data_IF_701850331371
#
_entry.id   IF_701850331371
#
_cell.length_a   1.000
_cell.length_b   1.000
_cell.length_c   1.000
_cell.angle_alpha   90.00
_cell.angle_beta   90.00
_cell.angle_gamma   90.00
#
_symmetry.space_group_name_H-M   'P 1'
#
loop_
_entity.id
_entity.type
_entity.pdbx_description
1 polymer ?
#
# COMPACT_ATOMS: atom_id res chain seq x y z
N UNK A 1 53.34 -2.07 -48.99
CA UNK A 1 54.12 -2.16 -48.02
C UNK A 1 53.95 -2.97 -47.02
N UNK A 2 53.39 -1.98 -46.19
CA UNK A 2 53.02 -2.41 -44.50
C UNK A 2 52.51 -4.16 -44.45
N UNK A 3 51.36 -4.18 -45.24
CA UNK A 3 50.22 -5.69 -45.16
C UNK A 3 50.91 -6.31 -45.41
N UNK A 4 52.27 -6.37 -46.18
CA UNK A 4 53.38 -7.69 -46.58
C UNK A 4 53.82 -8.21 -46.06
N UNK A 5 54.72 -7.04 -44.80
CA UNK A 5 55.63 -7.11 -43.91
C UNK A 5 54.58 -7.53 -42.54
N UNK A 6 53.59 -7.57 -42.11
CA UNK A 6 52.57 -7.88 -41.02
C UNK A 6 52.56 -9.23 -41.75
N UNK A 7 52.04 -9.87 -42.57
CA UNK A 7 51.48 -11.12 -42.57
C UNK A 7 53.21 -11.93 -43.06
N UNK A 8 53.94 -11.32 -43.66
CA UNK A 8 55.43 -12.34 -43.40
C UNK A 8 55.82 -12.34 -41.83
N UNK A 9 55.69 -11.05 -41.13
CA UNK A 9 56.33 -11.34 -39.57
C UNK A 9 55.09 -12.16 -38.58
N UNK A 10 54.17 -12.22 -39.04
CA UNK A 10 53.08 -12.94 -38.52
C UNK A 10 53.26 -14.64 -38.74
N UNK A 11 53.66 -14.97 -39.82
CA UNK A 11 53.69 -16.16 -40.80
C UNK A 11 55.23 -16.58 -39.65
N UNK A 12 55.83 -16.05 -39.50
CA UNK A 12 57.15 -16.57 -39.22
C UNK A 12 57.06 -16.48 -37.97
N UNK A 13 56.21 -15.82 -37.18
CA UNK A 13 55.98 -15.68 -35.52
C UNK A 13 55.38 -16.88 -35.00
N UNK A 14 54.26 -17.41 -35.99
CA UNK A 14 53.51 -18.79 -35.78
C UNK A 14 54.12 -19.49 -35.80
N UNK A 15 55.00 -19.55 -37.12
CA UNK A 15 56.05 -21.00 -37.46
C UNK A 15 57.09 -20.56 -36.12
N UNK A 16 57.52 -19.61 -35.76
CA UNK A 16 58.65 -19.73 -34.70
C UNK A 16 58.36 -20.83 -32.95
N UNK A 17 57.02 -20.98 -33.34
CA UNK A 17 56.04 -21.51 -32.06
C UNK A 17 56.07 -22.95 -32.13
N UNK A 18 55.98 -23.15 -33.26
CA UNK A 18 56.48 -24.60 -33.96
C UNK A 18 57.33 -25.42 -33.26
N UNK A 19 57.84 -26.53 -32.97
CA UNK A 19 58.94 -27.37 -32.61
C UNK A 19 59.20 -28.15 -33.98
N UNK A 20 58.74 -27.72 -35.26
CA UNK A 20 59.77 -28.12 -36.52
C UNK A 20 60.28 -26.75 -36.85
N UNK A 21 60.40 -25.73 -36.40
CA UNK A 21 60.51 -23.98 -37.01
C UNK A 21 61.94 -23.91 -35.83
N UNK A 22 61.57 -24.41 -34.40
CA UNK A 22 62.66 -23.92 -33.90
C UNK A 22 63.86 -25.22 -34.08
N UNK A 23 63.53 -26.50 -34.96
CA UNK A 23 64.69 -27.22 -35.13
C UNK A 23 65.07 -26.09 -36.63
N UNK A 24 64.32 -26.35 -37.22
CA UNK A 24 64.48 -25.71 -38.54
C UNK A 24 65.77 -23.93 -38.55
N UNK A 25 65.15 -23.27 -37.16
CA UNK A 25 66.21 -22.02 -36.74
C UNK A 25 67.66 -22.97 -36.21
N UNK A 26 67.70 -23.68 -35.19
CA UNK A 26 68.83 -24.41 -34.92
C UNK A 26 69.60 -24.86 -36.27
N UNK A 27 69.04 -25.60 -36.97
CA UNK A 27 69.79 -26.19 -37.86
C UNK A 27 70.13 -24.79 -39.21
N UNK A 28 69.08 -24.05 -39.34
CA UNK A 28 70.08 -22.92 -40.09
C UNK A 28 70.64 -22.21 -39.05
N UNK A 29 70.83 -21.93 -37.97
CA UNK A 29 72.08 -21.14 -37.27
C UNK A 29 73.34 -22.51 -37.35
N UNK A 30 73.09 -23.86 -37.24
CA UNK A 30 74.33 -24.62 -37.40
C UNK A 30 75.17 -24.13 -38.78
N UNK A 31 73.96 -24.04 -39.88
CA UNK A 31 74.24 -24.27 -41.33
C UNK A 31 75.01 -22.79 -41.40
N UNK A 32 74.45 -21.59 -41.66
CA UNK A 32 74.86 -20.41 -41.20
C UNK A 32 76.57 -20.18 -40.74
N UNK A 33 76.78 -21.11 -39.26
CA UNK A 33 77.93 -20.56 -39.04
C UNK A 33 78.64 -22.17 -39.59
N UNK A 34 78.21 -23.03 -40.48
CA UNK A 34 79.28 -23.94 -41.26
C UNK A 34 79.77 -22.78 -42.25
N UNK A 35 79.10 -21.61 -42.67
CA UNK A 35 79.80 -20.97 -43.42
C UNK A 35 80.89 -20.33 -43.58
N UNK A 36 80.96 -19.42 -42.17
CA UNK A 36 81.45 -19.12 -41.47
C UNK A 36 83.23 -19.75 -40.99
N UNK A 37 83.15 -21.11 -40.89
CA UNK A 37 84.09 -22.24 -40.56
C UNK A 37 84.56 -22.59 -41.92
N UNK A 38 83.87 -23.06 -43.16
CA UNK A 38 84.09 -23.12 -43.94
C UNK A 38 85.10 -22.71 -44.92
N UNK A 39 84.38 -21.36 -44.45
CA UNK A 39 85.33 -19.95 -45.48
C UNK A 39 87.09 -20.20 -44.56
N UNK A 40 87.10 -20.49 -43.52
CA UNK A 40 88.81 -20.74 -42.56
C UNK A 40 89.00 -21.61 -43.47
N UNK A 41 88.65 -22.90 -43.31
CA UNK A 41 89.26 -23.98 -43.86
C UNK A 41 89.77 -24.01 -45.62
N UNK A 42 88.57 -23.08 -46.32
CA UNK A 42 88.80 -23.12 -47.86
C UNK A 42 90.11 -21.89 -48.19
N UNK A 43 90.42 -20.99 -47.31
CA UNK A 43 91.08 -19.56 -47.52
C UNK A 43 92.70 -20.15 -46.59
N UNK A 44 93.55 -19.59 -47.69
CA UNK A 44 95.43 -19.50 -47.66
C UNK A 44 94.88 -18.15 -47.56
N UNK A 45 95.79 -17.72 -46.40
CA UNK A 45 96.57 -16.53 -45.58
C UNK A 45 96.23 -15.34 -46.45
N UNK A 46 95.10 -14.55 -45.45
CA UNK A 46 95.02 -13.05 -45.63
C UNK A 46 93.70 -12.79 -44.85
N UNK A 47 94.12 -12.44 -43.30
CA UNK A 47 93.49 -11.21 -42.36
C UNK A 47 92.30 -11.27 -42.34
N UNK A 48 90.92 -11.37 -42.88
CA UNK A 48 89.41 -11.67 -42.84
C UNK A 48 89.21 -12.87 -42.41
N UNK A 49 89.36 -13.72 -42.07
CA UNK A 49 88.55 -15.04 -41.67
C UNK A 49 88.12 -14.93 -40.06
N UNK A 50 89.01 -14.34 -39.50
CA UNK A 50 88.72 -13.70 -37.77
C UNK A 50 87.20 -13.06 -37.85
N UNK A 51 87.14 -12.28 -38.77
CA UNK A 51 86.18 -10.99 -38.88
C UNK A 51 84.73 -11.63 -38.97
N UNK A 52 84.60 -12.99 -39.91
CA UNK A 52 83.78 -13.43 -40.97
C UNK A 52 83.19 -14.15 -39.11
N UNK A 53 84.37 -14.93 -38.09
CA UNK A 53 83.47 -15.51 -37.01
C UNK A 53 83.19 -14.67 -36.51
N UNK A 54 83.83 -13.44 -35.75
CA UNK A 54 83.65 -12.50 -34.99
C UNK A 54 81.92 -11.76 -35.45
N UNK A 55 81.41 -11.99 -36.76
CA UNK A 55 80.44 -11.24 -37.07
C UNK A 55 79.07 -12.37 -37.35
N UNK A 56 79.75 -13.31 -37.67
CA UNK A 56 78.37 -14.78 -38.04
C UNK A 56 78.20 -15.54 -36.79
N UNK A 57 78.68 -15.79 -35.95
CA UNK A 57 78.51 -16.59 -34.90
C UNK A 57 78.16 -15.62 -33.54
N UNK A 58 78.64 -14.53 -33.37
CA UNK A 58 77.33 -13.73 -32.08
C UNK A 58 76.65 -13.47 -33.02
N UNK A 59 76.00 -13.00 -34.30
CA UNK A 59 74.84 -12.94 -35.14
C UNK A 59 74.06 -13.93 -35.22
N UNK A 60 74.21 -15.60 -35.36
CA UNK A 60 73.74 -16.74 -35.08
C UNK A 60 73.24 -16.98 -33.65
N UNK A 61 74.37 -16.54 -33.39
CA UNK A 61 73.59 -16.75 -31.44
C UNK A 61 72.30 -15.84 -30.91
N UNK A 62 72.50 -14.66 -31.24
CA UNK A 62 71.53 -13.78 -31.21
C UNK A 62 70.46 -13.95 -32.00
N UNK A 63 70.36 -14.50 -32.84
CA UNK A 63 69.00 -15.22 -33.69
C UNK A 63 68.59 -15.98 -33.12
N UNK A 64 69.40 -16.85 -32.66
CA UNK A 64 68.78 -18.67 -31.82
C UNK A 64 68.78 -18.39 -30.36
N UNK A 65 69.01 -17.21 -29.93
CA UNK A 65 68.44 -16.72 -28.53
C UNK A 65 67.14 -16.44 -28.56
N UNK A 66 66.79 -15.61 -29.72
CA UNK A 66 65.66 -14.62 -29.76
C UNK A 66 64.63 -16.09 -29.57
N UNK A 67 65.00 -17.37 -30.51
CA UNK A 67 63.97 -18.45 -30.88
C UNK A 67 63.92 -19.38 -29.93
N UNK A 68 65.02 -19.58 -29.83
CA UNK A 68 65.32 -21.48 -29.83
C UNK A 68 65.39 -20.99 -27.66
N UNK A 69 65.64 -22.71 -27.24
CA UNK A 69 65.86 -22.44 -25.61
C UNK A 69 66.94 -22.58 -25.04
N UNK A 70 67.10 -22.18 -23.23
CA UNK A 70 68.33 -22.09 -22.89
C UNK A 70 69.24 -23.20 -23.38
N UNK A 71 69.12 -24.05 -23.07
CA UNK A 71 69.45 -25.77 -23.77
C UNK A 71 70.08 -25.74 -24.98
N UNK A 72 69.26 -25.05 -26.03
CA UNK A 72 69.60 -25.04 -27.65
C UNK A 72 69.99 -24.07 -27.68
N UNK A 73 70.53 -23.06 -27.56
CA UNK A 73 71.51 -21.31 -27.22
C UNK A 73 72.78 -22.63 -27.00
N UNK A 74 72.69 -23.18 -25.45
CA UNK A 74 73.71 -23.90 -24.74
C UNK A 74 74.83 -24.59 -25.76
N UNK A 75 73.78 -25.73 -26.39
CA UNK A 75 74.14 -26.51 -27.54
C UNK A 75 75.05 -25.92 -28.43
N UNK A 76 74.48 -24.74 -29.31
CA UNK A 76 74.91 -24.00 -30.21
C UNK A 76 75.98 -23.58 -29.79
N UNK A 77 76.36 -22.68 -28.75
CA UNK A 77 77.38 -22.22 -27.81
C UNK A 77 78.53 -23.13 -28.05
N UNK A 78 78.30 -24.21 -27.13
CA UNK A 78 79.30 -25.75 -27.38
C UNK A 78 79.64 -26.06 -28.36
N UNK A 79 78.70 -26.35 -29.42
CA UNK A 79 79.21 -26.69 -30.97
C UNK A 79 80.12 -25.63 -31.76
N UNK A 80 79.51 -24.01 -31.52
CA UNK A 80 80.55 -23.24 -32.36
C UNK A 80 81.62 -23.40 -31.34
N UNK A 81 81.72 -23.26 -30.18
CA UNK A 81 83.60 -23.71 -29.18
C UNK A 81 84.26 -24.67 -29.79
N UNK A 82 83.44 -25.63 -29.89
CA UNK A 82 83.90 -27.38 -30.61
C UNK A 82 84.01 -27.17 -31.59
N UNK A 83 83.71 -26.24 -32.48
CA UNK A 83 84.16 -26.21 -34.38
C UNK A 83 85.80 -25.44 -34.14
N UNK A 84 85.22 -24.22 -33.75
CA UNK A 84 87.05 -23.83 -33.34
C UNK A 84 88.15 -24.22 -32.92
N UNK A 85 87.84 -25.10 -31.81
CA UNK A 85 88.61 -26.32 -31.30
C UNK A 85 89.35 -27.17 -32.80
N UNK A 86 88.35 -27.78 -33.48
CA UNK A 86 88.54 -28.80 -34.31
C UNK A 86 88.89 -28.21 -35.68
N UNK A 87 89.15 -27.03 -35.86
CA UNK A 87 89.99 -26.15 -37.06
C UNK A 87 91.34 -26.27 -36.15
N UNK A 88 91.56 -26.11 -35.38
CA UNK A 88 93.16 -25.94 -34.64
C UNK A 88 93.67 -27.80 -34.41
N UNK A 89 92.86 -28.57 -34.27
CA UNK A 89 93.12 -30.16 -34.16
C UNK A 89 93.42 -30.68 -35.62
N UNK A 90 92.57 -30.54 -36.66
CA UNK A 90 92.78 -30.80 -38.12
C UNK A 90 94.30 -29.78 -38.53
N UNK A 91 94.70 -28.84 -38.25
CA UNK A 91 95.48 -28.32 -38.89
C UNK A 91 95.23 -27.44 -39.68
N UNK A 92 94.29 -26.52 -39.72
CA UNK A 92 93.87 -25.63 -40.59
C UNK A 92 94.06 -24.12 -40.14
N UNK A 93 94.36 -23.05 -40.83
CA UNK A 93 95.01 -21.58 -40.20
C UNK A 93 93.99 -21.11 -39.00
N UNK A 94 94.90 -20.77 -37.68
CA UNK A 94 94.05 -20.99 -35.92
C UNK A 94 94.05 -19.07 -36.67
N UNK A 95 93.33 -18.37 -36.03
CA UNK A 95 93.37 -16.92 -35.71
C UNK A 95 93.82 -16.59 -35.13
N UNK A 96 94.92 -15.20 -35.38
CA UNK A 96 95.42 -14.63 -34.59
C UNK A 96 95.29 -14.30 -33.06
N UNK A 97 94.36 -14.13 -32.55
CA UNK A 97 93.62 -14.05 -31.54
C UNK A 97 92.30 -15.15 -31.11
N UNK A 98 92.64 -16.38 -31.53
CA UNK A 98 91.95 -17.91 -31.01
C UNK A 98 91.34 -17.58 -29.68
N UNK A 99 92.09 -17.03 -28.68
CA UNK A 99 91.90 -17.11 -27.02
C UNK A 99 90.30 -16.24 -26.80
N UNK A 100 90.33 -15.38 -27.39
CA UNK A 100 89.82 -14.04 -27.58
C UNK A 100 88.36 -14.55 -27.85
N UNK A 101 88.62 -14.84 -29.24
CA UNK A 101 87.04 -15.43 -30.09
C UNK A 101 86.51 -16.85 -28.96
N UNK A 102 87.13 -17.77 -28.79
CA UNK A 102 86.68 -18.61 -27.61
C UNK A 102 86.31 -17.72 -26.59
N UNK A 103 86.42 -16.59 -25.47
CA UNK A 103 86.33 -16.20 -25.06
C UNK A 103 84.95 -15.35 -25.42
N UNK A 104 84.63 -14.68 -26.64
CA UNK A 104 83.60 -14.23 -26.58
C UNK A 104 82.44 -14.62 -26.88
N UNK A 105 82.67 -15.95 -27.75
CA UNK A 105 81.52 -16.77 -27.81
C UNK A 105 81.29 -17.64 -27.22
N UNK A 106 81.81 -17.98 -25.87
CA UNK A 106 81.69 -18.68 -24.66
C UNK A 106 80.95 -17.34 -23.76
N UNK A 107 81.19 -15.53 -23.61
CA UNK A 107 80.88 -15.12 -22.89
C UNK A 107 79.28 -14.72 -23.69
N UNK A 108 79.01 -14.30 -24.76
CA UNK A 108 78.19 -14.11 -26.14
C UNK A 108 77.27 -15.36 -25.78
N UNK A 109 77.34 -16.28 -25.23
CA UNK A 109 76.71 -17.72 -25.10
C UNK A 109 75.98 -17.46 -23.52
N UNK A 110 76.73 -16.89 -22.93
CA UNK A 110 76.64 -17.23 -21.41
C UNK A 110 75.38 -15.91 -21.12
N UNK A 111 75.81 -14.49 -21.97
CA UNK A 111 74.69 -13.48 -21.74
C UNK A 111 73.42 -14.01 -22.00
N UNK A 112 73.32 -14.39 -23.51
CA UNK A 112 72.39 -14.69 -24.03
C UNK A 112 71.08 -16.19 -23.64
N UNK A 113 72.33 -16.75 -23.10
CA UNK A 113 71.46 -18.41 -22.06
C UNK A 113 70.60 -17.05 -20.96
N UNK A 114 71.28 -16.20 -20.08
CA UNK A 114 71.12 -15.32 -19.36
C UNK A 114 69.75 -14.67 -19.47
N UNK A 115 70.01 -14.08 -20.36
CA UNK A 115 68.87 -12.50 -21.03
C UNK A 115 67.75 -13.80 -21.13
N UNK A 116 67.73 -14.89 -22.17
CA UNK A 116 66.21 -16.12 -22.22
C UNK A 116 66.30 -16.42 -21.29
N UNK A 117 66.90 -16.91 -20.15
CA UNK A 117 66.19 -17.42 -18.76
C UNK A 117 65.75 -16.37 -18.63
N UNK A 118 65.79 -14.97 -18.21
CA UNK A 118 65.47 -14.11 -17.66
C UNK A 118 64.01 -13.80 -18.03
N UNK A 119 63.87 -13.65 -19.57
CA UNK A 119 62.94 -13.42 -20.81
C UNK A 119 61.67 -14.21 -20.01
N UNK A 120 62.23 -15.61 -20.15
CA UNK A 120 61.13 -16.68 -19.84
C UNK A 120 60.69 -16.50 -18.64
N UNK A 121 61.27 -16.39 -17.49
CA UNK A 121 61.05 -16.49 -16.14
C UNK A 121 60.17 -15.18 -15.70
N UNK A 122 60.76 -13.89 -16.41
CA UNK A 122 59.25 -13.03 -16.56
C UNK A 122 58.04 -13.34 -17.20
N UNK A 123 57.89 -13.64 -18.46
CA UNK A 123 56.59 -14.12 -19.04
C UNK A 123 55.85 -15.28 -18.04
N UNK A 124 56.33 -15.81 -17.73
CA UNK A 124 55.66 -17.13 -16.99
C UNK A 124 55.57 -16.30 -15.48
N UNK A 125 56.22 -14.97 -14.68
CA UNK A 125 55.34 -14.54 -13.49
C UNK A 125 53.92 -13.92 -14.15
N UNK A 126 54.35 -13.24 -15.24
CA UNK A 126 52.96 -12.22 -15.94
C UNK A 126 52.34 -12.76 -15.69
N UNK A 127 52.23 -14.52 -16.86
CA UNK A 127 51.00 -15.74 -17.32
C UNK A 127 50.47 -15.93 -16.16
N UNK A 128 51.33 -15.98 -14.59
CA UNK A 128 50.51 -16.55 -13.36
C UNK A 128 50.28 -15.50 -12.95
N UNK A 129 49.88 -14.12 -12.73
CA UNK A 129 49.58 -13.32 -12.25
C UNK A 129 48.67 -12.67 -12.70
N UNK A 130 48.36 -12.94 -14.37
CA UNK A 130 46.73 -12.79 -15.37
C UNK A 130 46.06 -13.66 -14.97
N UNK A 131 46.31 -14.78 -14.73
CA UNK A 131 45.87 -16.20 -14.35
C UNK A 131 45.38 -16.02 -13.14
N UNK A 132 45.82 -15.89 -11.80
CA UNK A 132 45.14 -15.27 -10.90
C UNK A 132 44.62 -14.64 -10.67
N UNK A 133 45.02 -12.77 -11.32
CA UNK A 133 43.87 -12.15 -11.76
C UNK A 133 42.14 -12.34 -12.36
N UNK A 134 42.37 -13.31 -13.28
CA UNK A 134 41.42 -13.62 -14.05
C UNK A 134 40.65 -14.42 -12.91
N UNK A 135 41.29 -15.25 -11.92
CA UNK A 135 40.30 -16.60 -10.97
C UNK A 135 39.69 -15.47 -10.34
N UNK A 136 40.14 -14.65 -9.66
CA UNK A 136 40.13 -14.00 -8.85
C UNK A 136 38.95 -12.83 -9.24
N UNK A 137 38.66 -12.18 -10.23
CA UNK A 137 37.68 -11.93 -11.16
C UNK A 137 36.69 -12.56 -11.66
N UNK A 138 36.73 -13.92 -11.82
CA UNK A 138 35.69 -15.09 -12.21
C UNK A 138 35.32 -15.18 -10.51
N UNK A 139 35.98 -16.02 -9.60
CA UNK A 139 35.11 -15.66 -8.25
C UNK A 139 34.34 -14.57 -7.89
N UNK A 140 34.89 -12.98 -7.82
CA UNK A 140 34.21 -12.29 -7.11
C UNK A 140 33.12 -11.68 -8.02
N UNK A 141 33.14 -12.23 -9.69
CA UNK A 141 31.99 -11.81 -10.11
C UNK A 141 30.92 -12.84 -9.90
N UNK A 142 31.34 -14.58 -9.98
CA UNK A 142 30.13 -15.27 -9.44
C UNK A 142 29.47 -15.29 -7.85
N UNK A 143 30.32 -14.36 -6.61
CA UNK A 143 30.04 -14.00 -6.05
C UNK A 143 29.03 -12.93 -5.46
N UNK A 144 29.48 -12.29 -6.70
CA UNK A 144 28.23 -11.11 -6.77
C UNK A 144 27.11 -11.46 -7.33
N UNK A 145 27.01 -12.10 -8.36
CA UNK A 145 25.39 -12.89 -9.40
C UNK A 145 24.87 -13.55 -7.96
N UNK A 146 25.89 -14.14 -7.37
CA UNK A 146 25.11 -15.00 -6.17
C UNK A 146 24.18 -14.09 -5.45
N UNK A 147 24.63 -13.27 -4.81
CA UNK A 147 24.35 -11.51 -3.96
C UNK A 147 23.33 -11.67 -4.76
N UNK A 148 23.11 -10.91 -5.97
CA UNK A 148 22.52 -10.72 -6.66
C UNK A 148 20.87 -10.90 -6.42
N UNK A 149 21.44 -12.48 -6.75
CA UNK A 149 20.02 -13.44 -7.16
C UNK A 149 19.47 -13.47 -5.39
N UNK A 150 20.22 -13.81 -4.50
CA UNK A 150 20.32 -14.43 -2.86
C UNK A 150 19.07 -12.30 -2.67
N UNK A 151 19.67 -11.23 -2.76
CA UNK A 151 19.17 -9.81 -2.49
C UNK A 151 17.73 -9.93 -2.94
N UNK A 152 17.26 -9.97 -4.64
CA UNK A 152 16.51 -10.01 -5.86
C UNK A 152 15.37 -10.97 -4.90
N UNK A 153 15.71 -12.00 -4.56
CA UNK A 153 14.68 -12.60 -4.19
C UNK A 153 14.41 -12.76 -2.68
N UNK A 154 15.05 -12.13 -2.18
CA UNK A 154 14.70 -11.43 -0.33
C UNK A 154 13.83 -10.20 -0.58
N UNK A 155 13.93 -9.40 -1.57
CA UNK A 155 13.34 -7.94 -1.72
C UNK A 155 12.29 -8.61 -2.47
N UNK A 156 12.03 -9.21 -3.47
CA UNK A 156 10.55 -9.82 -3.89
C UNK A 156 9.92 -10.82 -3.18
N UNK A 157 10.56 -11.48 -2.29
CA UNK A 157 9.07 -11.95 -0.93
C UNK A 157 8.78 -10.90 -0.05
N UNK A 158 9.97 -9.45 0.26
CA UNK A 158 9.10 -8.72 1.11
C UNK A 158 8.60 -7.73 0.44
N UNK A 159 8.31 -7.79 -0.90
CA UNK A 159 7.64 -6.98 -1.31
C UNK A 159 6.51 -7.34 -1.48
N UNK A 160 6.18 -8.65 -2.16
CA UNK A 160 4.72 -9.93 -2.02
C UNK A 160 4.38 -9.51 -0.66
N UNK A 161 4.80 -9.50 0.49
CA UNK A 161 4.56 -9.65 1.74
C UNK A 161 3.69 -8.28 2.34
N UNK A 162 4.85 -6.89 1.66
CA UNK A 162 4.57 -5.52 2.11
C UNK A 162 3.06 -5.21 1.16
N UNK A 163 2.47 -5.72 0.00
CA UNK A 163 1.76 -5.97 -1.07
C UNK A 163 0.52 -6.45 -0.25
N UNK A 164 0.54 -7.78 -0.09
CA UNK A 164 -0.20 -8.22 0.49
C UNK A 164 -1.10 -7.81 2.03
N UNK A 165 -0.05 -7.13 2.63
CA UNK A 165 -0.54 -6.16 3.99
C UNK A 165 -1.31 -4.75 3.82
N UNK A 166 -0.57 -4.11 2.83
CA UNK A 166 -1.38 -3.04 1.93
C UNK A 166 -2.61 -3.22 1.93
N UNK A 167 -3.10 -4.72 1.24
CA UNK A 167 -4.25 -4.82 0.26
C UNK A 167 -5.28 -4.97 1.19
N UNK A 168 -5.03 -5.91 2.01
CA UNK A 168 -5.66 -5.94 3.14
C UNK A 168 -6.46 -4.71 4.45
N UNK A 169 -5.34 -4.06 4.76
CA UNK A 169 -5.36 -3.00 5.10
C UNK A 169 -6.44 -2.23 4.49
N UNK A 170 -6.47 -1.70 2.86
CA UNK A 170 -7.20 -0.81 2.15
C UNK A 170 -8.97 -1.35 2.39
N UNK A 171 -8.60 -2.46 2.20
CA UNK A 171 -9.94 -3.72 2.48
C UNK A 171 -10.44 -3.23 4.08
N UNK A 172 -10.03 -2.83 5.00
CA UNK A 172 -10.21 -2.95 6.35
C UNK A 172 -10.58 -1.45 5.85
N UNK A 173 -10.11 -0.19 5.73
CA UNK A 173 -10.20 0.90 5.33
C UNK A 173 -11.86 1.11 4.33
N UNK A 174 -12.38 0.73 3.16
CA UNK A 174 -13.53 0.52 2.20
C UNK A 174 -14.10 0.18 3.20
N UNK A 175 -14.10 -0.82 3.96
CA UNK A 175 -15.25 -1.47 4.62
C UNK A 175 -15.70 -0.69 5.91
N UNK A 176 -14.30 0.06 6.24
CA UNK A 176 -14.83 0.84 7.52
C UNK A 176 -15.88 2.33 7.46
N UNK A 177 -15.31 2.58 5.90
CA UNK A 177 -15.96 3.75 5.35
C UNK A 177 -17.61 3.42 5.26
N UNK A 178 -18.03 2.46 4.56
CA UNK A 178 -19.18 1.89 4.22
C UNK A 178 -19.77 1.83 5.57
N UNK A 179 -19.30 1.09 6.24
CA UNK A 179 -19.95 1.20 7.94
C UNK A 179 -20.55 2.39 8.53
N UNK A 180 -19.58 3.62 8.17
CA UNK A 180 -19.83 4.76 8.92
C UNK A 180 -20.40 5.74 8.24
N UNK A 181 -21.02 4.77 6.59
CA UNK A 181 -22.08 6.01 6.20
C UNK A 181 -23.43 5.93 6.94
N UNK A 182 -23.63 4.52 7.48
CA UNK A 182 -25.21 4.06 7.99
C UNK A 182 -25.51 4.88 9.26
N UNK A 183 -26.60 5.28 9.11
CA UNK A 183 -26.73 6.14 10.05
C UNK A 183 -28.42 5.08 11.17
N UNK A 184 -28.68 4.01 10.40
CA UNK A 184 -29.96 3.61 11.23
C UNK A 184 -29.39 1.92 11.49
N UNK A 185 -30.03 2.10 12.97
CA UNK A 185 -29.17 0.62 13.47
C UNK A 185 -29.69 -0.83 13.07
N UNK A 186 -30.79 -0.48 12.24
CA UNK A 186 -31.43 -1.60 11.79
C UNK A 186 -31.04 -2.03 10.26
N UNK A 187 -30.73 -0.55 9.95
CA UNK A 187 -30.18 -1.16 8.37
C UNK A 187 -28.54 -1.46 8.73
N UNK A 188 -27.94 -1.35 9.45
CA UNK A 188 -26.52 -1.14 10.15
C UNK A 188 -25.87 -2.70 10.34
N UNK A 189 -26.79 -3.17 11.20
CA UNK A 189 -26.02 -4.68 11.74
C UNK A 189 -26.29 -5.58 10.48
N UNK A 190 -27.19 -5.67 9.72
CA UNK A 190 -27.44 -6.66 8.44
C UNK A 190 -26.16 -6.55 7.44
N UNK A 191 -25.97 -5.12 7.22
CA UNK A 191 -24.88 -4.60 5.98
C UNK A 191 -23.29 -4.65 6.29
N UNK A 192 -23.23 -4.54 7.85
CA UNK A 192 -22.28 -5.07 8.14
C UNK A 192 -21.55 -6.55 8.22
N UNK A 193 -22.61 -7.45 8.82
CA UNK A 193 -22.52 -8.83 8.55
C UNK A 193 -22.04 -9.49 7.29
N UNK A 194 -23.03 -8.75 6.11
CA UNK A 194 -22.99 -8.86 4.99
C UNK A 194 -21.47 -8.64 3.95
N UNK A 195 -21.26 -7.60 4.43
CA UNK A 195 -20.23 -6.83 3.96
C UNK A 195 -19.16 -7.41 4.21
N UNK A 196 -19.06 -8.19 5.63
CA UNK A 196 -17.50 -9.01 6.27
C UNK A 196 -17.38 -10.11 5.50
N UNK A 197 -19.02 -10.61 5.59
CA UNK A 197 -18.87 -12.40 4.62
C UNK A 197 -18.43 -12.11 3.14
N UNK A 198 -18.87 -11.04 2.70
CA UNK A 198 -18.72 -11.33 0.87
C UNK A 198 -17.05 -10.44 1.04
N UNK A 199 -16.60 -9.71 1.50
CA UNK A 199 -15.06 -9.50 1.65
C UNK A 199 -14.25 -10.24 1.64
N UNK A 200 -14.20 -11.28 3.05
CA UNK A 200 -13.74 -12.19 3.56
C UNK A 200 -14.08 -13.55 3.32
N UNK A 201 -15.21 -13.88 2.60
CA UNK A 201 -15.25 -14.96 2.16
C UNK A 201 -16.00 -16.03 3.42
N UNK A 202 -16.73 -15.39 4.29
CA UNK A 202 -16.56 -16.50 5.67
C UNK A 202 -17.67 -16.64 5.86
N UNK A 203 -18.44 -17.92 5.72
CA UNK A 203 -19.48 -18.77 5.77
C UNK A 203 -20.77 -18.30 6.39
N UNK A 204 -20.55 -18.14 7.71
CA UNK A 204 -21.11 -17.16 8.67
C UNK A 204 -20.75 -15.77 9.35
N UNK A 205 -21.07 -14.41 9.20
CA UNK A 205 -21.36 -13.26 10.28
C UNK A 205 -22.61 -13.35 10.91
N UNK A 206 -22.37 -13.38 12.44
CA UNK A 206 -23.47 -13.36 13.33
C UNK A 206 -23.11 -11.60 14.06
N UNK A 207 -23.96 -10.93 14.25
CA UNK A 207 -23.82 -9.81 15.37
C UNK A 207 -24.48 -10.22 15.83
N UNK A 208 -23.97 -9.92 18.00
CA UNK A 208 -24.76 -10.59 18.90
C UNK A 208 -25.02 -8.52 19.85
N UNK A 209 -25.75 -8.34 20.45
CA UNK A 209 -25.95 -7.85 21.57
C UNK A 209 -25.96 -8.00 22.69
N UNK A 210 -25.42 -7.73 24.09
CA UNK A 210 -25.75 -7.96 25.21
C UNK A 210 -27.05 -7.18 25.69
N UNK A 211 -28.28 -8.08 25.98
CA UNK A 211 -29.09 -7.23 26.65
C UNK A 211 -28.76 -6.32 28.10
N UNK A 212 -30.18 -5.41 28.68
CA UNK A 212 -29.63 -4.99 29.71
C UNK A 212 -28.84 -5.38 31.00
N UNK A 213 -30.05 -6.37 31.01
CA UNK A 213 -29.90 -7.49 32.53
C UNK A 213 -28.34 -8.15 32.49
N UNK A 214 -27.42 -7.98 31.03
CA UNK A 214 -26.47 -8.52 31.18
C UNK A 214 -26.54 -10.22 31.20
N UNK A 215 -27.60 -11.11 30.77
CA UNK A 215 -27.71 -12.35 30.80
C UNK A 215 -27.65 -12.71 29.60
N UNK A 216 -28.16 -12.51 28.55
CA UNK A 216 -28.22 -12.86 27.34
C UNK A 216 -26.98 -12.19 26.38
N UNK A 217 -26.60 -13.16 25.08
CA UNK A 217 -26.07 -12.55 23.95
C UNK A 217 -27.34 -12.76 22.84
N UNK A 218 -27.97 -11.58 22.21
CA UNK A 218 -28.91 -11.95 21.52
C UNK A 218 -28.46 -11.66 19.84
N UNK A 219 -28.79 -12.50 19.49
CA UNK A 219 -28.90 -12.21 17.62
C UNK A 219 -29.35 -11.15 17.17
N UNK A 220 -28.69 -9.99 16.59
CA UNK A 220 -29.39 -9.29 15.91
C UNK A 220 -29.18 -9.01 14.55
N UNK A 221 -28.09 -9.12 13.94
CA UNK A 221 -27.94 -9.87 12.13
C UNK A 221 -27.17 -10.99 12.12
N UNK A 222 -27.30 -11.42 11.18
CA UNK A 222 -26.53 -12.06 10.29
C UNK A 222 -26.71 -12.22 8.55
N UNK A 223 -25.37 -12.98 8.36
CA UNK A 223 -25.15 -12.84 6.53
C UNK A 223 -26.18 -14.31 5.90
N UNK A 224 -25.63 -15.69 6.60
CA UNK A 224 -26.59 -16.87 6.37
C UNK A 224 -27.90 -17.01 6.25
N UNK A 225 -28.45 -17.81 5.95
CA UNK A 225 -29.62 -18.57 5.96
C UNK A 225 -29.94 -18.90 6.86
N UNK A 226 -28.71 -20.23 7.67
CA UNK A 226 -29.18 -20.29 8.89
C UNK A 226 -28.90 -19.51 9.98
N UNK A 227 -28.67 -18.34 10.01
CA UNK A 227 -28.25 -17.06 11.07
C UNK A 227 -29.50 -16.32 10.57
N UNK A 228 -30.61 -16.12 9.49
CA UNK A 228 -31.75 -15.44 9.20
C UNK A 228 -32.58 -16.85 10.29
N UNK A 229 -32.99 -18.19 10.01
CA UNK A 229 -33.54 -19.01 10.29
C UNK A 229 -33.45 -18.60 11.90
N UNK A 230 -32.12 -18.35 12.70
CA UNK A 230 -31.85 -18.03 14.06
C UNK A 230 -32.22 -16.71 14.41
N UNK A 231 -32.22 -15.64 13.54
CA UNK A 231 -32.75 -14.42 14.24
C UNK A 231 -34.67 -14.38 14.08
N UNK A 232 -35.39 -15.04 13.10
CA UNK A 232 -36.27 -14.96 12.71
C UNK A 232 -36.93 -15.50 14.56
N UNK A 233 -36.46 -16.20 15.10
CA UNK A 233 -36.82 -17.25 15.99
C UNK A 233 -36.05 -16.26 17.84
N UNK A 234 -35.76 -15.73 17.67
CA UNK A 234 -34.76 -14.63 18.41
C UNK A 234 -33.86 -15.28 19.19
N UNK A 235 -32.70 -15.96 18.60
CA UNK A 235 -31.89 -16.84 18.93
C UNK A 235 -31.22 -15.75 19.83
N UNK A 236 -30.41 -16.38 21.34
CA UNK A 236 -30.32 -16.07 22.68
C UNK A 236 -29.39 -17.18 23.14
N UNK A 237 -28.15 -16.41 23.62
CA UNK A 237 -27.10 -17.44 24.42
C UNK A 237 -26.73 -17.05 25.74
N UNK A 238 -26.62 -17.55 26.76
CA UNK A 238 -26.63 -17.04 27.64
C UNK A 238 -24.83 -16.66 27.76
N UNK A 239 -24.51 -15.80 28.92
CA UNK A 239 -23.51 -15.09 28.92
C UNK A 239 -22.31 -16.30 29.85
N UNK A 240 -21.10 -16.24 29.46
CA UNK A 240 -20.33 -17.77 29.65
C UNK A 240 -20.46 -18.92 28.35
N UNK A 241 -21.09 -19.04 28.09
CA UNK A 241 -22.21 -20.17 26.86
C UNK A 241 -21.59 -20.34 25.57
N UNK A 242 -20.69 -21.28 25.37
CA UNK A 242 -20.30 -21.09 23.93
C UNK A 242 -18.93 -20.40 23.83
N UNK A 243 -18.73 -20.25 22.99
CA UNK A 243 -17.55 -19.28 21.89
C UNK A 243 -18.02 -17.80 21.68
N UNK A 244 -19.24 -17.34 21.74
CA UNK A 244 -20.07 -16.16 21.86
C UNK A 244 -20.19 -15.79 23.35
N UNK A 245 -20.95 -16.48 24.36
CA UNK A 245 -21.10 -16.42 25.48
C UNK A 245 -19.94 -16.05 26.01
N UNK A 246 -18.92 -16.54 26.16
CA UNK A 246 -17.33 -16.62 26.54
C UNK A 246 -16.94 -14.91 26.32
N UNK A 247 -17.00 -14.72 25.32
CA UNK A 247 -16.36 -13.33 24.46
C UNK A 247 -17.29 -11.99 24.94
N UNK A 248 -18.91 -12.39 25.14
CA UNK A 248 -19.60 -11.75 25.88
C UNK A 248 -19.27 -11.93 27.06
N UNK A 249 -18.99 -12.55 27.71
CA UNK A 249 -18.61 -12.18 29.27
C UNK A 249 -17.28 -11.91 29.77
N UNK A 250 -16.20 -12.37 29.10
CA UNK A 250 -14.79 -12.15 29.63
C UNK A 250 -14.51 -10.65 28.94
N UNK A 251 -15.03 -10.43 27.43
CA UNK A 251 -14.43 -9.06 26.71
C UNK A 251 -12.87 -9.41 26.42
N UNK A 252 -12.58 -11.02 25.89
CA UNK A 252 -11.66 -11.40 25.21
C UNK A 252 -12.13 -12.09 23.95
N UNK A 253 -11.20 -11.77 22.75
CA UNK A 253 -11.42 -12.81 21.55
C UNK A 253 -11.35 -14.26 22.28
N UNK A 254 -12.02 -14.94 21.30
CA UNK A 254 -12.36 -16.73 21.75
C UNK A 254 -11.94 -17.11 20.13
N UNK A 255 -11.16 -17.98 19.87
CA UNK A 255 -11.50 -19.13 18.38
C UNK A 255 -11.58 -20.19 19.24
N UNK A 256 -12.36 -20.96 18.68
CA UNK A 256 -12.96 -22.77 18.86
C UNK A 256 -12.52 -23.10 17.70
N UNK A 257 -12.05 -23.97 17.84
CA UNK A 257 -11.16 -25.39 16.42
C UNK A 257 -12.20 -26.29 16.41
N UNK A 258 -12.72 -27.23 15.17
CA UNK A 258 -13.09 -28.75 15.30
C UNK A 258 -12.25 -29.76 15.95
N UNK A 259 -11.80 -29.76 16.95
CA UNK A 259 -10.59 -30.70 17.65
C UNK A 259 -11.37 -30.79 19.30
N UNK A 260 -11.11 -31.84 20.12
CA UNK A 260 -11.04 -31.30 21.67
C UNK A 260 -12.52 -30.91 22.40
N UNK A 261 -12.19 -30.50 23.86
CA UNK A 261 -13.34 -29.44 24.21
C UNK A 261 -14.02 -28.86 23.44
N UNK A 262 -14.03 -28.08 22.36
CA UNK A 262 -14.76 -27.28 21.40
C UNK A 262 -15.56 -27.45 20.50
N UNK A 263 -15.37 -28.93 20.28
CA UNK A 263 -15.99 -29.80 19.17
C UNK A 263 -17.27 -29.81 19.61
N UNK A 264 -17.92 -29.41 20.98
CA UNK A 264 -19.48 -29.59 20.96
C UNK A 264 -20.03 -28.11 21.10
N UNK A 265 -19.31 -27.29 20.20
CA UNK A 265 -19.86 -25.84 20.25
C UNK A 265 -20.23 -25.78 18.99
N UNK A 266 -19.78 -26.71 18.08
CA UNK A 266 -20.74 -26.74 16.27
C UNK A 266 -22.10 -27.76 16.14
N UNK A 267 -22.45 -28.06 17.43
CA UNK A 267 -23.68 -28.44 17.31
C UNK A 267 -24.92 -27.93 17.19
N UNK A 268 -25.00 -27.04 16.02
CA UNK A 268 -25.82 -26.11 15.66
C UNK A 268 -26.75 -26.58 14.17
N UNK A 269 -27.93 -26.69 14.45
CA UNK A 269 -28.70 -27.31 13.23
C UNK A 269 -28.91 -26.37 12.46
N UNK A 270 -28.53 -24.89 12.76
CA UNK A 270 -29.03 -24.07 11.69
C UNK A 270 -27.61 -23.36 10.45
N UNK A 271 -26.34 -24.07 11.25
CA UNK A 271 -24.95 -23.94 10.59
C UNK A 271 -24.17 -25.28 11.09
N UNK A 272 -24.81 -26.56 9.99
CA UNK A 272 -24.06 -27.48 10.11
C UNK A 272 -22.69 -28.15 9.49
N UNK A 273 -22.23 -26.80 8.77
CA UNK A 273 -21.07 -27.17 7.87
C UNK A 273 -19.62 -26.29 8.63
N UNK A 274 -19.95 -25.62 10.08
CA UNK A 274 -19.38 -25.09 10.81
C UNK A 274 -18.21 -25.42 11.56
N UNK A 275 -16.66 -25.35 11.09
CA UNK A 275 -15.42 -26.30 11.62
C UNK A 275 -14.78 -25.43 12.19
N UNK A 276 -14.86 -24.12 12.06
CA UNK A 276 -14.05 -22.70 12.95
C UNK A 276 -14.46 -21.57 13.23
N UNK A 277 -14.68 -21.01 14.22
CA UNK A 277 -15.70 -19.94 15.36
C UNK A 277 -14.73 -19.10 15.66
N UNK A 278 -14.54 -17.93 15.39
CA UNK A 278 -14.20 -16.85 15.85
C UNK A 278 -15.29 -15.80 16.73
N UNK A 279 -15.48 -15.37 18.12
CA UNK A 279 -16.08 -14.56 18.62
C UNK A 279 -15.03 -13.66 18.99
N UNK A 280 -15.50 -11.80 18.74
CA UNK A 280 -15.08 -10.75 18.87
C UNK A 280 -16.08 -10.12 20.18
N UNK A 281 -15.63 -9.71 20.42
CA UNK A 281 -16.51 -8.44 21.74
C UNK A 281 -16.03 -7.52 20.96
N UNK A 282 -17.54 -6.43 21.15
CA UNK A 282 -17.67 -5.13 20.34
C UNK A 282 -17.53 -4.90 21.94
N UNK A 283 -16.81 -3.89 22.17
CA UNK A 283 -16.92 -2.52 23.18
C UNK A 283 -16.91 -1.30 23.00
N UNK A 284 -17.86 -0.71 23.79
CA UNK A 284 -17.78 0.42 23.51
C UNK A 284 -16.93 0.71 25.28
N UNK A 285 -16.31 2.28 25.45
CA UNK A 285 -15.70 2.22 26.35
C UNK A 285 -14.77 1.26 26.90
N UNK A 286 -15.18 0.67 28.12
CA UNK A 286 -14.89 -0.65 28.90
C UNK A 286 -15.96 -1.93 28.97
N UNK A 287 -17.00 -1.82 28.41
CA UNK A 287 -18.08 -2.83 28.43
C UNK A 287 -17.91 -3.44 27.43
N UNK A 288 -18.42 -4.43 27.13
CA UNK A 288 -19.00 -5.12 26.25
C UNK A 288 -20.31 -5.12 26.00
N UNK A 289 -20.52 -4.59 24.79
CA UNK A 289 -21.69 -3.85 23.97
C UNK A 289 -22.54 -5.38 23.56
N UNK A 290 -21.58 -6.28 22.99
CA UNK A 290 -21.90 -7.07 21.64
C UNK A 290 -20.82 -7.97 21.83
N UNK A 291 -20.79 -9.18 20.63
CA UNK A 291 -19.73 -9.99 19.73
C UNK A 291 -20.38 -9.93 18.57
N UNK A 292 -18.87 -9.87 17.32
CA UNK A 292 -19.16 -10.36 16.09
C UNK A 292 -18.89 -11.65 16.19
N UNK A 293 -19.44 -12.17 15.54
CA UNK A 293 -19.44 -13.59 15.23
C UNK A 293 -18.99 -14.17 14.15
N UNK A 294 -17.79 -14.80 13.55
CA UNK A 294 -17.52 -15.40 12.48
C UNK A 294 -16.95 -16.59 12.44
N UNK A 295 -17.63 -17.49 11.22
CA UNK A 295 -17.87 -19.02 11.34
C UNK A 295 -17.33 -19.48 10.10
N UNK A 296 -16.11 -20.44 10.03
CA UNK A 296 -15.82 -20.91 8.26
C UNK A 296 -15.98 -22.71 8.26
N UNK A 297 -16.44 -22.99 7.20
CA UNK A 297 -16.21 -24.38 6.82
C UNK A 297 -14.90 -24.93 6.71
N UNK A 298 -14.09 -24.21 6.65
CA UNK A 298 -12.48 -24.49 6.84
C UNK A 298 -12.42 -25.00 8.37
N UNK A 299 -11.63 -26.15 8.94
CA UNK A 299 -10.84 -26.44 10.16
C UNK A 299 -9.61 -25.64 10.18
N UNK A 300 -9.38 -24.67 11.23
CA UNK A 300 -8.69 -23.80 11.38
C UNK A 300 -8.25 -22.77 10.67
N UNK A 301 -9.62 -22.71 9.87
CA UNK A 301 -9.46 -21.30 9.22
C UNK A 301 -8.83 -19.89 9.34
N UNK A 302 -9.00 -19.44 10.95
CA UNK A 302 -8.54 -18.42 11.34
C UNK A 302 -7.22 -17.98 12.25
N UNK A 303 -6.19 -17.45 11.68
CA UNK A 303 -4.52 -17.41 12.33
C UNK A 303 -4.33 -16.84 13.34
N UNK A 304 -3.52 -16.45 13.83
CA UNK A 304 -3.04 -15.21 14.67
C UNK A 304 -3.12 -13.70 14.49
N UNK A 305 -2.37 -13.94 13.02
CA UNK A 305 -2.45 -12.76 11.54
C UNK A 305 -4.02 -12.07 11.64
N UNK A 306 -4.77 -13.23 11.19
CA UNK A 306 -6.10 -12.94 10.86
C UNK A 306 -7.04 -12.47 12.55
N UNK A 307 -6.73 -12.80 13.65
CA UNK A 307 -7.33 -12.27 14.65
C UNK A 307 -6.82 -10.45 14.65
N UNK A 308 -5.94 -10.58 14.54
CA UNK A 308 -5.38 -8.98 14.77
C UNK A 308 -6.54 -8.35 13.65
N UNK A 309 -6.75 -8.36 12.35
CA UNK A 309 -7.44 -7.94 11.41
C UNK A 309 -8.57 -7.83 11.96
N UNK A 310 -9.76 -8.93 12.06
CA UNK A 310 -10.86 -9.16 12.87
C UNK A 310 -11.29 -8.46 13.76
N UNK A 311 -9.93 -8.28 14.82
CA UNK A 311 -10.18 -7.62 15.83
C UNK A 311 -10.01 -6.26 15.66
N UNK A 312 -9.57 -5.72 15.05
CA UNK A 312 -9.79 -4.41 14.06
C UNK A 312 -10.97 -4.13 13.69
N UNK A 313 -11.57 -5.00 12.75
CA UNK A 313 -12.93 -4.67 12.57
C UNK A 313 -13.82 -4.68 13.47
N UNK A 314 -13.96 -5.60 14.22
CA UNK A 314 -14.56 -5.62 15.37
C UNK A 314 -14.94 -4.31 16.28
N UNK A 315 -13.47 -3.59 16.47
CA UNK A 315 -13.23 -2.22 17.12
C UNK A 315 -14.06 -1.31 16.06
N UNK A 316 -13.64 -1.21 14.99
CA UNK A 316 -14.93 -0.49 14.13
C UNK A 316 -16.12 -0.64 14.15
N UNK A 317 -16.48 -1.92 13.88
CA UNK A 317 -18.01 -2.27 13.94
C UNK A 317 -18.63 -1.50 15.19
N UNK A 318 -17.75 -1.34 16.65
CA UNK A 318 -18.15 -0.99 18.13
C UNK A 318 -18.28 0.46 18.29
N UNK A 319 -17.25 1.27 17.16
CA UNK A 319 -17.17 2.58 17.19
C UNK A 319 -18.87 3.26 16.57
N UNK A 320 -18.59 2.11 14.95
CA UNK A 320 -20.20 2.34 14.50
C UNK A 320 -21.31 2.36 14.96
N UNK A 321 -21.55 1.16 15.93
CA UNK A 321 -22.72 1.34 17.00
C UNK A 321 -22.72 2.39 18.04
N UNK A 322 -21.92 2.70 17.99
CA UNK A 322 -21.63 3.92 19.40
C UNK A 322 -22.57 4.86 18.67
N UNK A 323 -22.26 5.22 17.17
CA UNK A 323 -22.35 6.63 16.74
C UNK A 323 -23.57 6.43 16.25
N UNK A 324 -24.13 5.07 15.65
CA UNK A 324 -25.70 4.96 15.15
C UNK A 324 -26.68 5.14 17.12
N UNK A 325 -26.37 4.54 17.63
CA UNK A 325 -26.69 4.73 19.19
C UNK A 325 -27.18 6.18 19.79
N UNK A 326 -25.85 6.97 19.86
CA UNK A 326 -25.51 8.09 20.19
C UNK A 326 -26.41 9.44 19.30
N UNK A 327 -26.31 9.10 18.13
CA UNK A 327 -27.49 9.80 17.24
C UNK A 327 -28.87 9.18 17.03
N UNK A 328 -29.21 8.20 18.00
CA UNK A 328 -30.63 7.96 18.14
C UNK A 328 -30.99 8.31 19.11
N UNK A 329 -30.10 8.46 20.59
CA UNK A 329 -30.51 9.04 21.70
C UNK A 329 -30.61 10.39 21.23
N UNK A 330 -29.81 11.11 20.63
CA UNK A 330 -29.75 12.62 20.47
C UNK A 330 -31.09 12.97 19.72
N UNK A 331 -31.28 12.67 18.96
CA UNK A 331 -32.70 12.63 17.85
C UNK A 331 -33.77 12.48 18.97
N UNK A 332 -34.21 11.60 20.00
CA UNK A 332 -34.97 11.05 20.41
C UNK A 332 -35.06 12.25 22.01
N UNK A 333 -34.27 12.69 22.05
CA UNK A 333 -34.15 13.98 22.99
C UNK A 333 -34.10 14.83 22.50
N UNK A 334 -33.77 15.09 21.00
CA UNK A 334 -34.17 16.51 20.73
C UNK A 334 -35.55 16.48 20.32
N UNK A 335 -36.57 15.54 20.21
CA UNK A 335 -38.03 15.39 19.99
C UNK A 335 -38.40 16.07 21.02
N UNK A 336 -38.30 14.94 22.27
CA UNK A 336 -38.56 15.53 23.75
C UNK A 336 -39.11 17.09 24.19
N UNK A 337 -38.01 17.48 23.91
CA UNK A 337 -37.43 19.09 23.94
C UNK A 337 -38.76 19.75 23.73
N UNK A 338 -38.65 19.21 21.92
CA UNK A 338 -39.45 19.91 21.33
C UNK A 338 -41.24 19.78 21.43
N UNK A 339 -41.24 18.58 22.27
CA UNK A 339 -42.87 18.15 22.82
C UNK A 339 -43.36 19.14 24.00
N UNK A 340 -42.18 19.02 24.87
CA UNK A 340 -42.20 20.34 26.01
C UNK A 340 -42.34 21.57 25.77
N UNK A 341 -41.53 22.17 24.80
CA UNK A 341 -41.69 23.38 24.38
C UNK A 341 -42.71 23.84 23.68
N UNK A 342 -43.32 23.08 22.64
CA UNK A 342 -44.74 23.18 21.86
C UNK A 342 -45.42 23.58 23.27
N UNK A 343 -46.25 22.52 24.23
CA UNK A 343 -46.76 22.07 25.62
C UNK A 343 -46.84 23.73 25.71
N UNK A 344 -44.87 23.65 26.51
CA UNK A 344 -45.32 25.18 27.39
C UNK A 344 -45.72 26.30 26.37
N UNK A 345 -45.13 26.63 25.03
CA UNK A 345 -45.82 27.45 24.44
C UNK A 345 -47.23 27.35 23.98
N UNK A 346 -48.01 26.96 23.77
CA UNK A 346 -49.62 26.64 23.86
C UNK A 346 -49.89 26.91 25.51
N UNK A 347 -49.86 26.49 26.15
CA UNK A 347 -49.99 26.73 27.67
C UNK A 347 -49.71 28.20 27.90
N UNK A 348 -48.81 29.11 27.99
CA UNK A 348 -48.52 30.30 28.17
C UNK A 348 -49.13 31.43 27.18
N UNK A 349 -49.56 31.00 26.01
CA UNK A 349 -49.76 31.98 25.03
C UNK A 349 -51.95 31.52 25.09
N UNK A 350 -52.26 30.33 25.64
CA UNK A 350 -53.75 30.19 25.91
C UNK A 350 -53.90 31.19 27.70
N UNK A 351 -53.19 31.24 28.46
CA UNK A 351 -53.88 31.81 29.63
C UNK A 351 -53.27 33.45 29.50
N UNK A 352 -52.18 33.87 28.64
CA UNK A 352 -52.03 35.08 28.12
C UNK A 352 -53.52 35.80 27.35
N UNK A 353 -54.04 34.76 26.50
CA UNK A 353 -55.35 35.57 25.64
C UNK A 353 -56.66 35.43 26.59
N UNK A 354 -56.40 34.20 27.11
CA UNK A 354 -57.83 34.30 28.16
C UNK A 354 -57.95 35.48 29.42
N UNK A 355 -56.33 35.61 29.86
CA UNK A 355 -56.11 36.98 31.10
C UNK A 355 -56.27 38.12 29.93
N UNK A 356 -55.89 38.35 28.94
CA UNK A 356 -56.39 39.59 27.69
C UNK A 356 -57.83 40.16 27.64
N UNK A 357 -58.68 39.13 27.88
CA UNK A 357 -60.80 39.43 27.76
C UNK A 357 -61.07 40.06 26.14
N UNK A 358 -59.65 40.27 25.05
CA UNK A 358 -59.83 40.51 23.95
C UNK A 358 -59.70 39.45 23.43
N UNK A 359 -60.99 39.46 22.04
CA UNK A 359 -60.89 38.54 21.45
C UNK A 359 -60.80 38.59 19.72
N UNK A 360 -59.91 39.76 19.66
CA UNK A 360 -58.88 39.98 18.59
C UNK A 360 -59.35 41.24 18.05
N UNK A 361 -58.65 41.63 17.06
CA UNK A 361 -58.48 43.07 16.26
C UNK A 361 -58.76 43.38 14.67
N UNK A 362 -59.90 44.48 15.23
CA UNK A 362 -60.26 43.81 13.02
C UNK A 362 -59.63 45.24 12.60
N UNK A 363 -58.99 45.45 11.20
CA UNK A 363 -58.49 46.30 10.70
C UNK A 363 -59.68 46.89 9.45
N UNK A 364 -60.47 48.00 9.10
CA UNK A 364 -61.05 48.14 8.69
C UNK A 364 -61.43 49.74 8.13
N UNK A 365 -60.95 50.26 7.05
CA UNK A 365 -61.45 51.57 6.65
C UNK A 365 -60.18 52.52 7.31
N UNK A 366 -59.22 52.23 7.95
CA UNK A 366 -58.21 53.18 8.14
C UNK A 366 -58.42 53.48 9.71
N UNK A 367 -59.01 51.96 10.03
CA UNK A 367 -59.09 52.54 11.84
C UNK A 367 -59.08 50.79 12.48
N UNK A 368 -58.30 50.55 13.48
CA UNK A 368 -58.51 49.51 14.26
C UNK A 368 -59.45 49.49 14.99
N UNK A 369 -60.29 48.20 15.25
CA UNK A 369 -61.46 48.36 15.82
C UNK A 369 -61.21 46.67 16.54
N UNK A 370 -61.77 46.72 18.03
CA UNK A 370 -62.00 45.75 18.71
C UNK A 370 -62.76 44.21 18.43
N UNK A 371 -62.54 43.28 18.22
CA UNK A 371 -63.74 42.46 18.01
C UNK A 371 -64.69 42.15 19.28
N UNK A 372 -66.00 42.14 19.03
CA UNK A 372 -66.81 41.70 19.96
C UNK A 372 -66.76 40.34 20.27
N UNK A 373 -66.43 39.43 19.59
CA UNK A 373 -66.14 37.89 19.99
C UNK A 373 -65.53 37.47 18.66
N UNK A 374 -64.67 36.29 19.38
CA UNK A 374 -63.54 35.73 18.33
C UNK A 374 -64.54 35.09 16.99
N UNK A 375 -63.77 35.49 16.18
CA UNK A 375 -63.85 35.31 14.27
C UNK A 375 -64.31 33.47 14.54
N UNK A 376 -65.58 33.30 14.43
CA UNK A 376 -65.68 31.71 14.33
C UNK A 376 -66.09 31.49 12.53
N UNK A 377 -65.35 32.03 11.63
CA UNK A 377 -65.44 32.00 10.40
C UNK A 377 -64.81 30.23 10.01
N UNK A 378 -65.65 29.56 9.05
CA UNK A 378 -64.97 28.09 8.65
C UNK A 378 -63.01 27.99 8.14
N UNK A 379 -62.53 29.48 7.49
CA UNK A 379 -61.51 29.65 6.97
C UNK A 379 -60.28 29.40 8.85
N UNK A 380 -60.94 30.14 9.32
CA UNK A 380 -60.76 30.71 11.07
C UNK A 380 -60.26 29.09 11.35
N UNK A 381 -61.48 28.95 11.75
CA UNK A 381 -61.34 27.23 12.71
C UNK A 381 -60.43 26.23 12.12
N UNK A 382 -60.67 26.17 10.60
CA UNK A 382 -59.84 25.32 9.65
C UNK A 382 -57.85 25.34 9.45
N UNK A 383 -57.89 27.08 10.08
CA UNK A 383 -56.69 27.36 9.56
C UNK A 383 -55.95 26.79 11.19
N UNK A 384 -56.71 27.23 12.16
CA UNK A 384 -56.30 26.67 13.83
C UNK A 384 -55.87 25.46 13.58
N UNK A 385 -57.50 24.55 13.58
CA UNK A 385 -57.20 23.07 13.71
C UNK A 385 -56.12 22.18 12.38
N UNK A 386 -55.79 22.85 11.58
CA UNK A 386 -54.72 22.35 10.29
C UNK A 386 -53.26 22.97 10.69
N UNK A 387 -53.26 24.23 10.98
CA UNK A 387 -52.22 24.93 11.34
C UNK A 387 -51.35 25.10 9.59
N UNK A 388 -52.43 25.45 8.80
CA UNK A 388 -52.15 25.50 7.14
C UNK A 388 -52.34 26.56 6.70
N UNK A 389 -52.08 27.85 5.62
CA UNK A 389 -53.00 28.68 5.52
C UNK A 389 -54.17 27.98 4.30
N UNK A 390 -55.53 29.00 5.33
CA UNK A 390 -56.30 28.40 4.09
C UNK A 390 -57.50 29.58 3.53
N UNK A 391 -57.30 29.48 1.92
CA UNK A 391 -57.76 30.46 1.07
C UNK A 391 -59.38 30.08 0.59
N UNK A 392 -60.78 30.85 0.97
CA UNK A 392 -61.78 30.51 0.13
C UNK A 392 -61.51 31.54 -1.23
N UNK A 393 -62.12 31.38 -2.05
CA UNK A 393 -62.77 31.31 -3.23
C UNK A 393 -64.20 31.89 -3.49
N UNK A 394 -64.79 32.86 -3.93
CA UNK A 394 -66.11 32.73 -4.17
C UNK A 394 -66.78 31.75 -5.55
N UNK A 395 -66.93 30.33 -5.84
CA UNK A 395 -67.43 30.08 -6.35
C UNK A 395 -68.88 30.48 -6.55
N UNK A 396 -69.22 31.23 -7.49
CA UNK A 396 -71.05 31.84 -8.00
C UNK A 396 -71.87 32.08 -7.10
N UNK A 397 -72.47 32.87 -7.60
CA UNK A 397 -73.72 33.53 -6.59
C UNK A 397 -74.00 33.67 -5.25
N UNK A 398 -73.11 34.04 -4.32
CA UNK A 398 -73.48 34.23 -3.04
C UNK A 398 -72.42 35.34 -2.55
N UNK A 399 -72.93 35.99 -1.84
CA UNK A 399 -72.42 37.33 -1.60
C UNK A 399 -70.62 36.68 -0.48
N UNK A 400 -70.06 36.30 -0.54
CA UNK A 400 -68.57 35.65 -0.42
C UNK A 400 -67.36 36.49 -0.73
N UNK A 401 -67.21 37.05 0.34
CA UNK A 401 -66.12 37.80 0.06
C UNK A 401 -64.54 36.90 -0.18
N UNK A 402 -63.73 37.10 -0.78
CA UNK A 402 -62.40 35.93 -1.39
C UNK A 402 -61.74 36.26 0.16
N UNK A 403 -61.37 34.97 0.91
CA UNK A 403 -60.83 35.01 1.98
C UNK A 403 -59.59 34.64 2.42
N UNK A 404 -58.39 34.83 3.08
CA UNK A 404 -57.12 34.09 3.35
C UNK A 404 -57.04 34.21 4.85
N UNK A 405 -56.88 33.01 5.90
CA UNK A 405 -56.98 32.87 6.92
C UNK A 405 -55.21 32.34 6.90
N UNK A 406 -54.32 32.94 7.71
CA UNK A 406 -52.95 32.41 7.68
C UNK A 406 -52.44 32.21 9.55
N UNK A 407 -52.95 30.93 10.00
CA UNK A 407 -52.25 30.66 11.34
C UNK A 407 -50.93 31.41 11.57
N UNK A 408 -50.92 32.27 12.67
CA UNK A 408 -49.59 33.05 13.12
C UNK A 408 -48.80 32.19 14.08
N UNK A 409 -48.14 31.20 13.96
CA UNK A 409 -47.67 29.95 14.41
C UNK A 409 -45.94 30.37 14.78
N UNK A 410 -45.86 29.97 16.29
CA UNK A 410 -44.89 30.29 17.09
C UNK A 410 -44.23 29.13 17.21
N UNK A 411 -42.83 28.52 16.68
CA UNK A 411 -42.38 27.80 16.28
C UNK A 411 -43.15 26.40 16.17
N UNK A 412 -43.88 26.04 15.22
CA UNK A 412 -44.70 24.94 14.87
C UNK A 412 -46.50 25.37 16.07
N UNK A 413 -46.95 25.74 16.73
CA UNK A 413 -47.83 26.29 17.68
C UNK A 413 -48.83 27.04 17.04
N UNK A 414 -49.98 27.23 16.69
CA UNK A 414 -50.72 28.08 16.21
C UNK A 414 -50.80 29.05 17.61
N UNK A 415 -50.78 30.17 17.82
CA UNK A 415 -50.73 31.01 18.87
C UNK A 415 -52.26 31.96 18.60
N UNK A 416 -52.63 32.16 16.90
CA UNK A 416 -53.45 33.12 16.55
C UNK A 416 -54.13 33.14 15.02
N UNK A 417 -54.76 33.78 14.59
CA UNK A 417 -55.03 33.78 13.38
C UNK A 417 -55.21 34.83 12.55
N UNK A 418 -54.32 35.30 11.36
CA UNK A 418 -54.34 36.62 10.35
C UNK A 418 -55.76 36.31 9.85
N UNK A 419 -56.82 36.80 9.53
CA UNK A 419 -57.74 36.78 8.62
C UNK A 419 -58.12 38.06 7.79
N UNK A 420 -58.17 37.79 6.58
CA UNK A 420 -57.91 38.93 5.27
C UNK A 420 -58.85 38.42 4.27
N UNK A 421 -59.97 39.27 4.46
CA UNK A 421 -61.19 39.32 3.56
C UNK A 421 -61.06 40.69 2.36
N UNK A 422 -61.05 40.28 1.27
CA UNK A 422 -61.36 40.97 0.18
C UNK A 422 -62.60 41.97 -0.07
N UNK A 423 -62.24 43.14 -0.28
CA UNK A 423 -63.13 44.80 -0.36
C UNK A 423 -63.10 44.07 -1.72
N UNK A 424 -63.21 43.47 -3.04
CA UNK A 424 -63.20 43.13 -4.50
C UNK A 424 -64.17 41.63 -4.23
N UNK A 425 -65.13 41.53 -4.97
CA UNK A 425 -66.34 40.30 -4.59
C UNK A 425 -65.08 39.66 -5.61
N UNK A 426 -64.84 39.15 -6.71
CA UNK A 426 -64.25 39.13 -7.45
C UNK A 426 -62.56 38.38 -7.56
N UNK A 427 -62.00 38.51 -6.25
CA UNK A 427 -60.62 38.61 -6.00
C UNK A 427 -60.34 37.00 -6.06
N UNK A 428 -59.13 36.97 -6.74
CA UNK A 428 -58.24 35.98 -6.09
C UNK A 428 -56.92 36.20 -5.86
N UNK A 429 -56.62 35.22 -4.89
CA UNK A 429 -55.64 35.61 -3.83
C UNK A 429 -54.09 35.05 -4.82
N UNK A 430 -53.19 35.39 -4.93
CA UNK A 430 -51.73 35.17 -5.69
C UNK A 430 -50.90 34.58 -4.74
N UNK A 431 -50.29 33.06 -5.45
CA UNK A 431 -48.77 32.60 -4.19
C UNK A 431 -48.25 33.47 -3.33
N UNK A 432 -48.01 34.96 -4.41
CA UNK A 432 -47.04 35.62 -3.63
C UNK A 432 -47.81 36.78 -2.97
N UNK A 433 -48.86 36.71 -3.21
CA UNK A 433 -49.76 37.65 -1.88
C UNK A 433 -49.92 36.30 -0.29
N UNK A 434 -50.12 35.58 -0.76
CA UNK A 434 -50.23 34.42 0.26
C UNK A 434 -49.09 34.70 1.03
N UNK A 435 -47.89 34.00 0.19
CA UNK A 435 -46.49 34.18 0.74
C UNK A 435 -46.00 35.15 1.49
N UNK A 436 -46.78 36.21 1.15
CA UNK A 436 -46.00 37.35 1.88
C UNK A 436 -46.99 37.53 3.03
N UNK A 437 -48.45 37.42 3.28
CA UNK A 437 -48.96 37.11 4.32
C UNK A 437 -48.85 36.26 5.54
N UNK A 438 -48.23 34.99 4.93
CA UNK A 438 -47.05 34.25 5.82
C UNK A 438 -46.46 34.39 6.52
N UNK A 439 -45.38 35.26 5.55
CA UNK A 439 -44.00 35.82 6.54
C UNK A 439 -44.37 37.03 7.14
N UNK A 440 -45.64 37.65 7.34
CA UNK A 440 -45.87 38.70 7.72
C UNK A 440 -46.56 38.31 9.03
N UNK A 441 -46.80 36.89 9.34
CA UNK A 441 -47.57 36.38 10.12
C UNK A 441 -46.38 35.87 11.16
N UNK A 442 -45.86 35.60 10.49
CA UNK A 442 -44.19 34.53 10.96
C UNK A 442 -43.57 35.71 11.62
N UNK A 443 -43.29 37.09 11.10
CA UNK A 443 -42.91 38.25 11.64
C UNK A 443 -43.83 38.88 13.14
N UNK A 444 -44.65 38.64 12.76
CA UNK A 444 -46.09 39.31 14.21
C UNK A 444 -45.58 38.32 15.36
N UNK A 445 -45.66 36.78 14.99
CA UNK A 445 -45.47 36.13 15.79
C UNK A 445 -44.14 36.45 17.14
N UNK A 446 -42.87 36.50 15.89
CA UNK A 446 -41.97 36.92 16.83
C UNK A 446 -42.05 38.38 18.01
N UNK A 447 -42.69 39.24 17.41
CA UNK A 447 -42.85 40.21 17.88
C UNK A 447 -44.34 40.39 19.15
N UNK A 448 -45.36 39.30 18.68
CA UNK A 448 -45.73 38.68 20.01
C UNK A 448 -45.26 38.37 21.20
N UNK A 449 -44.53 37.51 21.03
CA UNK A 449 -43.72 36.50 21.96
C UNK A 449 -42.63 37.46 22.96
N UNK A 450 -42.04 38.34 21.85
CA UNK A 450 -41.26 39.78 22.29
C UNK A 450 -42.00 40.68 23.34
N UNK A 451 -43.25 40.90 23.19
CA UNK A 451 -43.92 41.89 23.31
C UNK A 451 -44.66 41.22 25.18
N UNK A 452 -45.33 39.61 24.82
CA UNK A 452 -45.15 39.20 26.13
C UNK A 452 -44.51 38.46 26.77
N UNK A 453 -42.97 38.28 26.48
CA UNK A 453 -42.21 37.89 27.49
C UNK A 453 -41.69 39.41 28.31
N UNK A 454 -41.75 40.58 27.35
CA UNK A 454 -41.41 42.19 28.02
C UNK A 454 -42.50 42.59 29.44
N UNK A 455 -44.06 42.30 28.95
CA UNK A 455 -44.65 42.67 29.84
C UNK A 455 -44.50 41.65 31.43
N UNK A 456 -44.58 39.96 31.06
CA UNK A 456 -44.08 39.42 32.07
C UNK A 456 -43.02 39.84 33.08
N UNK A 457 -41.78 39.98 32.23
CA UNK A 457 -40.59 40.47 32.89
C UNK A 457 -40.73 42.10 33.89
N UNK A 458 -41.90 42.71 33.24
CA UNK A 458 -41.77 43.95 33.76
C UNK A 458 -42.98 44.21 35.14
N UNK A 459 -44.15 42.78 34.97
CA UNK A 459 -45.23 42.03 36.02
C UNK A 459 -44.42 41.47 36.94
N UNK A 460 -42.97 40.84 36.58
CA UNK A 460 -42.52 40.07 37.78
C UNK A 460 -41.32 41.30 39.07
N UNK A 461 -41.24 42.33 38.24
CA UNK A 461 -40.05 43.26 38.95
C UNK A 461 -41.19 44.15 39.58
N UNK A 462 -42.29 44.36 39.39
CA UNK A 462 -43.77 45.05 40.01
C UNK A 462 -43.87 44.40 41.20
N UNK A 463 -43.58 42.77 41.18
CA UNK A 463 -44.23 42.33 42.29
C UNK A 463 -43.25 42.33 43.65
N UNK A 464 -41.37 42.41 43.15
CA UNK A 464 -40.65 42.59 44.07
C UNK A 464 -40.55 43.58 44.89
N UNK A 465 -40.79 44.66 43.95
CA UNK A 465 -41.01 46.29 44.88
C UNK A 465 -42.20 45.97 45.74
#
# INVERSE_FOLDING_TARGET
GIGYTLVTTLIAYTLARTRLFRFAIFLFSVSYNAIAYTSLVAGGSASNHSLLILIYVPLSLIVASAFLSPPAVFLLTGLNVGALYATRFFGAPVPDEFVVEVGMITLIGLVLILLTNFRNRNEQLRLNQVQSANRELENLTSDLERRVDERTAELEKANRQTSHRASQLQAITELSEAIAQLKDLNELFPAIAHLISQRFGFYHVGIFLVDGERQYAILQAANSTGGQRMLARGHRLGLGTGVVGYAAQTGQPRIALDVGADAVFFDNPDLPDTRSEVALPLKSQNETIGVLDVQSTEAGAFSIDDLQVLTTLANQVSIALENARLLTETRAALIQVQEVYNEFTRSEWTRTVAASELPGFRYQSGRIELLENVLQTREVVSAVERGQTVTNQPNGSGEKRAVVAVPVKLRGEVIGVLHIESNRPSREWQQDEINLVEAVAERAAFAMENARLFQDARRRAAKEQ
#
